data_IF_999014381147
#
_entry.id   IF_999014381147
#
_cell.length_a   1.000
_cell.length_b   1.000
_cell.length_c   1.000
_cell.angle_alpha   90.00
_cell.angle_beta   90.00
_cell.angle_gamma   90.00
#
_symmetry.space_group_name_H-M   'P 1'
#
loop_
_entity.id
_entity.type
_entity.pdbx_description
1 polymer ?
#
# COMPACT_ATOMS: atom_id res chain seq x y z
N UNK A 1 -3.19 6.10 22.01
CA UNK A 1 -3.99 5.89 21.06
C UNK A 1 -5.08 7.23 20.54
N UNK A 2 -5.12 7.29 19.47
CA UNK A 2 -6.42 8.26 18.98
C UNK A 2 -7.26 7.69 17.95
N UNK A 3 -8.55 7.82 18.10
CA UNK A 3 -9.04 6.94 17.66
C UNK A 3 -9.67 7.02 15.76
N UNK A 4 -8.68 8.32 15.49
CA UNK A 4 -8.40 8.18 13.71
C UNK A 4 -7.21 7.55 13.38
N UNK A 5 -6.65 6.67 14.13
CA UNK A 5 -6.01 5.71 13.61
C UNK A 5 -6.61 4.40 12.88
N UNK A 6 -7.67 4.21 13.90
CA UNK A 6 -8.26 2.78 13.59
C UNK A 6 -9.05 3.13 12.22
N UNK A 7 -9.86 4.68 12.28
CA UNK A 7 -10.44 4.97 10.92
C UNK A 7 -9.58 4.66 9.67
N UNK A 8 -7.88 5.18 9.62
CA UNK A 8 -7.17 4.95 8.69
C UNK A 8 -6.89 3.75 8.42
N UNK A 9 -6.62 3.02 9.29
CA UNK A 9 -6.58 1.21 9.17
C UNK A 9 -7.34 0.85 8.01
N UNK A 10 -8.55 0.87 8.04
CA UNK A 10 -9.75 0.72 7.13
C UNK A 10 -9.52 0.78 5.69
N UNK A 11 -9.06 2.13 5.84
CA UNK A 11 -9.21 2.75 4.05
C UNK A 11 -8.15 1.44 2.80
N UNK A 12 -8.09 2.06 1.78
CA UNK A 12 -7.51 1.48 1.10
C UNK A 12 -5.69 2.39 0.87
N UNK A 13 -5.14 2.17 0.34
CA UNK A 13 -3.73 2.42 0.35
C UNK A 13 -4.04 4.39 -0.64
N UNK A 14 -4.89 3.72 -1.15
CA UNK A 14 -5.37 5.11 -2.50
C UNK A 14 -5.84 6.24 -1.40
N UNK A 15 -6.64 5.73 -1.25
CA UNK A 15 -7.75 6.76 0.08
C UNK A 15 -7.03 7.71 1.04
N UNK A 16 -5.79 6.86 1.27
CA UNK A 16 -4.85 7.16 2.96
C UNK A 16 -4.44 8.66 1.74
N UNK A 17 -3.86 8.02 0.36
CA UNK A 17 -2.91 9.40 -0.24
C UNK A 17 -3.64 10.67 -0.20
N UNK A 18 -5.09 10.34 -0.57
CA UNK A 18 -6.61 11.81 -0.80
C UNK A 18 -6.09 12.21 0.87
N UNK A 19 -6.23 11.69 2.00
CA UNK A 19 -6.06 12.03 3.77
C UNK A 19 -4.92 12.66 3.62
N UNK A 20 -3.72 12.49 3.24
CA UNK A 20 -2.08 13.27 3.41
C UNK A 20 -2.47 14.52 2.01
N UNK A 21 -3.48 14.59 1.27
CA UNK A 21 -3.69 16.05 0.88
C UNK A 21 -4.55 16.91 1.07
N UNK A 22 -5.08 16.44 2.11
CA UNK A 22 -6.42 17.02 2.83
C UNK A 22 -6.05 17.93 3.80
N UNK A 23 -4.96 18.01 4.80
CA UNK A 23 -4.91 19.15 5.86
C UNK A 23 -3.39 18.75 6.41
N UNK A 24 -2.73 19.85 7.08
CA UNK A 24 -1.19 19.16 8.14
C UNK A 24 -1.09 18.16 9.15
N UNK A 25 -2.62 18.40 9.87
CA UNK A 25 -2.54 17.00 10.82
C UNK A 25 -2.78 15.44 10.10
N UNK A 26 -3.51 15.74 8.87
CA UNK A 26 -4.19 14.70 8.75
C UNK A 26 -2.86 14.01 7.66
N UNK A 27 -1.77 14.60 6.70
CA UNK A 27 -0.97 14.52 6.31
C UNK A 27 0.24 13.61 7.14
N UNK A 28 0.64 14.31 8.76
CA UNK A 28 1.05 13.91 9.79
C UNK A 28 0.54 12.67 9.85
N UNK A 29 -0.30 12.12 10.14
CA UNK A 29 -1.31 10.78 10.65
C UNK A 29 -1.03 9.63 9.24
N UNK A 30 -1.08 10.17 7.99
CA UNK A 30 -1.29 9.70 6.71
C UNK A 30 0.17 8.73 6.45
N UNK A 31 1.16 10.10 7.08
CA UNK A 31 2.79 9.63 6.98
C UNK A 31 3.18 9.23 8.20
N UNK A 32 2.59 8.45 9.29
CA UNK A 32 2.96 7.66 10.07
C UNK A 32 3.42 6.01 9.97
N UNK A 33 4.75 5.90 10.10
CA UNK A 33 5.10 4.47 10.15
C UNK A 33 4.56 3.53 10.30
N UNK A 34 3.85 3.10 11.34
CA UNK A 34 3.30 2.48 11.88
C UNK A 34 1.88 1.73 11.12
N UNK A 35 1.15 3.17 10.47
CA UNK A 35 0.43 2.82 9.79
C UNK A 35 0.55 2.01 8.41
N UNK A 36 1.73 2.62 7.55
CA UNK A 36 2.38 2.00 6.35
C UNK A 36 2.56 0.39 6.58
N UNK A 37 3.53 0.50 8.07
CA UNK A 37 3.61 -1.21 8.31
C UNK A 37 2.67 -2.12 8.41
N UNK A 38 1.47 -1.47 8.79
CA UNK A 38 -0.15 -2.54 8.73
C UNK A 38 -0.42 -2.71 7.56
N UNK A 39 -0.20 -1.75 6.92
CA UNK A 39 -1.00 -1.90 5.04
C UNK A 39 -0.05 -3.09 4.57
N UNK A 40 1.17 -2.66 4.94
CA UNK A 40 2.20 -4.10 3.81
C UNK A 40 2.50 -4.98 4.52
N UNK A 41 2.19 -4.89 5.72
CA UNK A 41 2.29 -6.78 6.74
C UNK A 41 0.39 -7.39 6.14
N UNK A 42 0.00 -6.41 5.92
CA UNK A 42 -1.80 -7.11 5.72
C UNK A 42 -1.91 -7.33 4.32
N UNK A 43 -1.01 -6.98 3.04
CA UNK A 43 -1.45 -6.69 2.07
C UNK A 43 -0.33 -8.21 1.01
N UNK A 44 0.70 -7.88 1.72
CA UNK A 44 2.06 -9.07 1.25
C UNK A 44 2.83 -9.59 2.01
N UNK A 45 2.46 -10.10 3.68
CA UNK A 45 2.06 -11.11 4.39
C UNK A 45 3.54 -11.90 4.72
N UNK A 46 4.64 -10.70 4.41
CA UNK A 46 6.16 -11.26 4.53
C UNK A 46 7.13 -10.33 4.19
N UNK A 47 8.08 -10.29 5.11
CA UNK A 47 9.32 -9.12 5.02
C UNK A 47 9.40 -8.04 4.97
N UNK A 48 10.05 -7.48 6.61
CA UNK A 48 10.38 -5.92 6.47
C UNK A 48 11.16 -5.47 5.47
N UNK A 49 10.85 -4.27 4.82
CA UNK A 49 11.60 -4.00 3.68
C UNK A 49 12.62 -3.17 4.09
N UNK A 50 13.82 -3.84 3.56
CA UNK A 50 15.52 -3.54 3.75
C UNK A 50 16.16 -2.06 3.25
N UNK A 51 16.17 -1.12 4.15
CA UNK A 51 16.58 0.08 3.57
C UNK A 51 15.72 1.46 3.17
N UNK A 52 13.78 0.89 2.75
CA UNK A 52 13.57 1.95 2.26
C UNK A 52 12.41 2.00 3.74
N UNK A 53 11.51 3.12 3.58
CA UNK A 53 10.41 3.62 4.54
C UNK A 53 9.24 2.39 3.93
N UNK A 54 7.97 1.95 4.87
CA UNK A 54 6.70 0.91 4.62
C UNK A 54 6.09 1.03 3.33
N UNK A 55 6.05 2.84 3.12
CA UNK A 55 5.44 3.41 2.22
C UNK A 55 5.86 3.02 0.77
N UNK A 56 7.21 3.36 0.75
CA UNK A 56 7.59 3.04 -0.77
C UNK A 56 7.50 1.61 -1.26
N UNK A 57 8.60 1.03 0.18
CA UNK A 57 8.00 -0.45 -0.08
C UNK A 57 6.55 -1.34 -0.54
N UNK A 58 5.92 -0.54 -0.26
CA UNK A 58 4.22 -0.88 -0.39
C UNK A 58 4.01 -0.54 -1.69
N UNK A 59 4.32 0.51 -2.38
CA UNK A 59 4.27 0.78 -3.59
C UNK A 59 5.08 -0.16 -4.99
N UNK A 60 6.50 -0.08 -4.34
CA UNK A 60 6.83 -0.80 -5.36
C UNK A 60 7.06 -2.08 -5.52
N UNK A 61 6.36 -2.65 -4.66
CA UNK A 61 5.50 -4.30 -4.64
C UNK A 61 4.52 -4.57 -5.21
N UNK A 62 3.14 -3.32 -5.14
CA UNK A 62 2.19 -3.29 -5.53
C UNK A 62 2.18 -3.07 -7.00
N UNK A 63 3.43 -2.05 -7.69
CA UNK A 63 3.73 -1.92 -8.88
C UNK A 63 4.11 -3.71 -9.44
N UNK A 64 4.82 -3.83 -8.86
CA UNK A 64 5.37 -5.22 -9.57
C UNK A 64 4.69 -6.08 -9.57
N UNK A 65 3.62 -6.34 -8.28
CA UNK A 65 2.65 -7.33 -8.65
C UNK A 65 1.59 -7.05 -9.63
N UNK A 66 1.16 -6.05 -10.00
CA UNK A 66 -0.30 -5.38 -10.59
C UNK A 66 0.70 -5.30 -12.16
N UNK A 67 2.20 -5.56 -12.59
CA UNK A 67 2.95 -5.53 -13.57
C UNK A 67 2.90 -7.35 -13.82
N UNK A 68 3.01 -8.45 -12.93
CA UNK A 68 3.09 -9.39 -12.94
C UNK A 68 1.39 -10.10 -13.01
N UNK A 69 0.54 -9.83 -12.73
CA UNK A 69 -1.18 -10.13 -13.29
C UNK A 69 -1.01 -9.73 -14.40
N UNK A 70 -0.93 -8.36 -15.10
CA UNK A 70 -0.96 -8.36 -16.33
C UNK A 70 -0.16 -8.77 -17.55
N UNK A 71 0.82 -9.94 -16.94
CA UNK A 71 1.89 -10.78 -18.06
C UNK A 71 1.27 -12.28 -17.50
N UNK A 72 0.55 -12.23 -16.32
CA UNK A 72 -0.14 -13.78 -16.06
C UNK A 72 -1.43 -13.49 -17.30
N UNK A 73 -2.35 -12.50 -17.13
CA UNK A 73 -3.11 -12.16 -17.93
C UNK A 73 -3.62 -12.33 -19.51
N UNK A 74 -1.88 -11.61 -19.80
CA UNK A 74 -1.62 -12.07 -21.25
C UNK A 74 -1.17 -12.98 -21.46
N UNK A 75 0.03 -13.89 -20.57
CA UNK A 75 0.35 -15.27 -21.26
C UNK A 75 -1.39 -16.06 -21.12
N UNK A 76 -1.90 -15.93 -20.62
CA UNK A 76 -3.76 -16.50 -20.61
C UNK A 76 -4.50 -16.39 -21.63
N UNK A 77 -4.39 -14.94 -21.96
CA UNK A 77 -4.93 -14.69 -23.58
C UNK A 77 -4.41 -15.23 -24.76
N UNK A 78 -2.70 -15.52 -24.55
CA UNK A 78 -2.41 -16.72 -25.57
C UNK A 78 -2.58 -17.66 -25.83
N UNK A 79 -2.36 -18.48 -24.54
CA UNK A 79 -3.24 -20.07 -24.29
C UNK A 79 -4.41 -20.22 -25.05
N UNK A 80 -5.47 -19.43 -25.76
CA UNK A 80 -6.71 -19.38 -25.79
C UNK A 80 -6.79 -19.19 -27.14
N UNK A 81 -5.16 -18.89 -27.88
CA UNK A 81 -5.23 -18.92 -29.10
C UNK A 81 -4.64 -20.53 -29.81
#
# INVERSE_FOLDING_TARGET
>A
MSCYYIFFLFLQASDLLEVELTCHQWKNLAEEETLWKSFYVRYFKVIEPVGETYKESYFRLSEANHHWRKIDELFESFKIC
#
